data_IF_332753302471
#
_entry.id   IF_332753302471
#
_cell.length_a   1.000
_cell.length_b   1.000
_cell.length_c   1.000
_cell.angle_alpha   90.00
_cell.angle_beta   90.00
_cell.angle_gamma   90.00
#
_symmetry.space_group_name_H-M   'P 1'
#
loop_
_entity.id
_entity.type
_entity.pdbx_description
1 polymer ?
#
# COMPACT_ATOMS: atom_id res chain seq x y z
N UNK A 1 -12.03 2.56 20.35
CA UNK A 1 -11.40 1.47 19.49
C UNK A 1 -10.82 2.18 18.37
N UNK A 2 -11.99 3.05 17.52
CA UNK A 2 -11.64 3.05 16.56
C UNK A 2 -10.05 3.58 15.88
N UNK A 3 -9.43 5.12 16.56
CA UNK A 3 -8.37 5.13 16.58
C UNK A 3 -7.05 3.84 16.80
N UNK A 4 -7.46 2.58 17.03
CA UNK A 4 -6.45 1.74 16.61
C UNK A 4 -6.32 0.63 15.14
N UNK A 5 -6.93 1.55 14.15
CA UNK A 5 -6.72 0.88 13.02
C UNK A 5 -5.51 1.44 12.57
N UNK A 6 -4.94 2.33 12.86
CA UNK A 6 -3.71 2.61 12.03
C UNK A 6 -2.18 1.24 12.27
N UNK A 7 -2.77 0.61 13.74
CA UNK A 7 -2.11 -0.34 14.48
C UNK A 7 -2.43 -2.18 13.89
N UNK A 8 -3.68 -2.06 13.11
CA UNK A 8 -4.22 -3.48 12.66
C UNK A 8 -2.85 -4.14 11.47
N UNK A 9 -2.89 -5.10 11.64
CA UNK A 9 -1.97 -6.21 10.39
C UNK A 9 -2.61 -7.41 10.46
N UNK A 10 -2.81 -7.92 9.84
CA UNK A 10 -2.17 -6.99 8.04
C UNK A 10 -3.17 -6.03 7.62
N UNK A 11 -3.28 -5.17 7.08
CA UNK A 11 -3.64 -4.20 6.36
C UNK A 11 -4.35 -4.91 5.89
N UNK A 12 -5.74 -4.23 5.16
CA UNK A 12 -6.52 -5.07 3.61
C UNK A 12 -6.29 -4.37 3.19
N UNK A 13 -6.01 -5.36 1.98
CA UNK A 13 -5.63 -4.93 0.16
C UNK A 13 -6.17 -3.72 -0.13
N UNK A 14 -7.85 -3.90 0.09
CA UNK A 14 -8.83 -2.93 -0.08
C UNK A 14 -9.87 -2.53 0.66
N UNK A 15 -10.07 -1.10 0.93
CA UNK A 15 -11.03 -0.92 1.70
C UNK A 15 -12.44 -0.28 0.89
N UNK A 16 -13.73 -0.26 1.13
CA UNK A 16 -14.84 0.20 0.50
C UNK A 16 -15.81 0.29 1.64
N UNK A 17 -16.65 1.69 2.19
CA UNK A 17 -17.16 2.41 2.91
C UNK A 17 -17.91 2.70 2.52
N UNK A 18 -18.89 2.46 3.37
CA UNK A 18 -20.51 3.21 2.93
C UNK A 18 -20.41 4.77 3.45
N UNK A 19 -20.09 5.71 2.63
CA UNK A 19 -19.71 6.91 3.65
C UNK A 19 -21.53 7.44 4.35
N UNK A 20 -22.31 7.18 3.89
CA UNK A 20 -23.76 7.76 4.20
C UNK A 20 -23.98 6.82 5.34
N UNK A 21 -23.54 5.63 5.24
CA UNK A 21 -24.59 4.72 6.91
C UNK A 21 -23.72 4.84 7.64
N UNK A 22 -22.36 4.83 7.30
CA UNK A 22 -20.94 4.61 8.29
C UNK A 22 -20.24 6.08 7.79
N UNK A 23 -20.78 7.29 8.40
CA UNK A 23 -19.44 8.57 8.25
C UNK A 23 -18.22 8.56 8.81
N UNK A 24 -18.41 6.97 9.13
CA UNK A 24 -16.90 7.52 10.48
C UNK A 24 -15.54 6.50 9.64
N UNK A 25 -16.31 5.37 8.38
CA UNK A 25 -15.29 4.44 7.58
C UNK A 25 -15.10 3.31 9.20
N UNK A 26 -15.87 2.88 9.72
CA UNK A 26 -15.13 1.71 10.48
C UNK A 26 -15.64 0.84 10.32
N UNK A 27 -16.52 0.20 9.24
CA UNK A 27 -16.80 -0.77 8.90
C UNK A 27 -16.35 -1.07 6.51
N UNK A 28 -15.03 -1.95 6.82
CA UNK A 28 -14.85 -1.75 5.75
C UNK A 28 -15.76 -3.77 5.17
N UNK A 29 -16.57 -2.70 4.08
CA UNK A 29 -17.31 -3.69 3.12
C UNK A 29 -16.47 -4.65 1.97
N UNK A 30 -15.02 -4.00 1.51
CA UNK A 30 -14.40 -4.45 0.48
C UNK A 30 -14.41 -6.01 0.13
N UNK A 31 -15.06 -6.92 1.31
CA UNK A 31 -14.97 -8.73 1.68
C UNK A 31 -16.54 -9.17 1.32
N UNK A 32 -17.63 -7.38 1.54
CA UNK A 32 -18.77 -8.37 1.10
C UNK A 32 -19.31 -8.50 -0.33
N UNK A 33 -19.52 -9.73 -0.21
CA UNK A 33 -20.13 -9.96 -1.82
C UNK A 33 -21.29 -9.16 -2.31
N UNK A 34 -22.30 -8.48 -1.61
CA UNK A 34 -23.21 -7.20 -1.95
C UNK A 34 -22.73 -6.41 -2.39
N UNK A 35 -21.66 -5.98 -2.20
CA UNK A 35 -20.82 -5.28 -2.56
C UNK A 35 -19.46 -5.28 -3.48
N UNK A 36 -19.83 -6.48 -4.50
CA UNK A 36 -18.73 -7.05 -5.28
C UNK A 36 -18.87 -6.02 -6.86
N UNK A 37 -19.95 -5.94 -6.66
CA UNK A 37 -20.17 -4.93 -8.30
C UNK A 37 -19.82 -3.60 -7.99
N UNK A 38 -19.68 -2.66 -7.01
CA UNK A 38 -19.51 -1.19 -6.70
C UNK A 38 -17.90 -0.97 -6.76
N UNK A 39 -17.60 -2.23 -6.14
CA UNK A 39 -15.80 -2.60 -5.87
C UNK A 39 -15.20 -3.13 -7.50
N UNK A 40 -15.91 -3.56 -7.88
CA UNK A 40 -15.10 -3.60 -9.16
C UNK A 40 -15.50 -2.71 -10.73
N UNK A 41 -16.39 -1.46 -10.00
CA UNK A 41 -16.40 0.23 -10.55
C UNK A 41 -15.78 0.82 -10.16
N UNK A 42 -15.37 0.72 -8.88
CA UNK A 42 -14.10 1.82 -8.53
C UNK A 42 -12.85 1.55 -9.30
N UNK A 43 -12.24 0.55 -8.95
CA UNK A 43 -11.62 -0.37 -9.81
C UNK A 43 -10.99 -0.02 -10.82
N UNK A 44 -12.53 -0.19 -11.90
CA UNK A 44 -12.18 0.29 -13.41
C UNK A 44 -12.01 1.74 -13.64
N UNK A 45 -12.68 2.41 -12.51
CA UNK A 45 -12.74 3.93 -12.68
C UNK A 45 -10.98 4.38 -12.53
N UNK A 46 -10.49 3.53 -11.15
CA UNK A 46 -9.28 3.88 -11.40
C UNK A 46 -8.03 3.88 -11.98
N UNK A 47 -8.34 2.77 -12.39
CA UNK A 47 -7.44 2.12 -13.36
C UNK A 47 -7.71 2.77 -14.62
N UNK A 48 -8.17 3.59 -14.51
CA UNK A 48 -9.08 4.40 -15.86
C UNK A 48 -7.92 5.63 -15.59
N UNK A 49 -8.02 5.99 -14.47
CA UNK A 49 -7.79 7.71 -14.09
C UNK A 49 -5.95 7.52 -14.01
N UNK A 50 -5.48 6.09 -13.45
CA UNK A 50 -4.30 6.20 -13.46
C UNK A 50 -3.67 6.16 -14.54
N UNK A 51 -4.22 5.28 -15.73
CA UNK A 51 -3.91 5.26 -17.30
C UNK A 51 -3.76 7.03 -17.89
N UNK A 52 -4.72 7.79 -17.04
CA UNK A 52 -5.23 9.06 -17.96
C UNK A 52 -3.92 10.21 -17.41
N UNK A 53 -3.50 10.06 -16.08
CA UNK A 53 -2.92 10.61 -15.82
C UNK A 53 -1.29 10.32 -15.57
N UNK A 54 -0.96 8.82 -16.01
CA UNK A 54 0.50 8.23 -16.19
C UNK A 54 1.17 7.73 -14.90
N UNK A 55 -0.14 7.56 -13.79
CA UNK A 55 0.39 6.65 -12.72
C UNK A 55 0.74 5.71 -12.92
N UNK A 56 2.05 4.93 -12.56
CA UNK A 56 2.42 3.68 -13.15
C UNK A 56 2.63 3.07 -11.40
N UNK A 57 2.14 2.03 -11.38
CA UNK A 57 2.97 1.25 -9.86
C UNK A 57 4.69 0.83 -10.55
N UNK A 58 5.35 1.38 -9.61
CA UNK A 58 6.69 0.70 -9.87
C UNK A 58 6.82 -0.60 -9.64
N UNK A 59 8.20 -0.93 -10.45
CA UNK A 59 8.80 -2.56 -10.53
C UNK A 59 9.01 -3.05 -9.17
N UNK A 60 9.36 -1.95 -8.12
CA UNK A 60 9.83 -2.31 -6.51
C UNK A 60 9.29 -1.44 -5.86
N UNK A 61 9.00 -1.15 -4.78
CA UNK A 61 8.36 -0.26 -3.77
C UNK A 61 9.96 -0.33 -3.29
N UNK A 62 9.91 1.01 -2.51
CA UNK A 62 11.40 1.50 -1.52
C UNK A 62 10.62 0.41 -0.49
N UNK A 63 11.72 -0.04 0.15
CA UNK A 63 12.13 -0.45 1.76
C UNK A 63 11.91 0.26 2.39
N UNK A 64 11.05 -0.04 3.64
CA UNK A 64 10.81 0.51 4.85
C UNK A 64 11.80 0.80 5.25
N UNK A 65 12.40 2.28 5.82
CA UNK A 65 13.52 2.84 6.64
C UNK A 65 13.36 2.20 8.31
N UNK A 66 12.42 2.18 8.47
CA UNK A 66 11.92 1.84 10.20
C UNK A 66 11.15 0.80 10.07
N UNK A 67 10.69 -0.12 11.23
CA UNK A 67 10.61 -1.19 12.14
C UNK A 67 8.68 -0.79 11.94
N UNK A 68 8.08 -1.69 11.60
CA UNK A 68 6.40 -1.28 11.98
C UNK A 68 6.13 -1.53 13.24
N UNK A 69 6.92 -2.99 13.69
CA UNK A 69 6.83 -2.92 15.44
C UNK A 69 7.00 -2.21 16.29
N UNK A 70 8.50 -1.56 16.41
CA UNK A 70 9.45 -1.00 17.30
C UNK A 70 9.84 0.46 16.46
N UNK A 71 9.68 0.58 15.66
CA UNK A 71 9.73 2.27 15.36
C UNK A 71 11.01 2.24 14.89
N UNK A 72 11.82 1.19 14.64
CA UNK A 72 13.67 1.40 14.90
C UNK A 72 14.23 1.54 13.57
N UNK A 73 14.91 2.33 13.34
CA UNK A 73 16.03 2.31 12.34
C UNK A 73 16.48 1.17 11.58
N UNK A 74 15.48 0.51 10.19
CA UNK A 74 16.25 -0.96 9.39
C UNK A 74 17.93 -0.24 9.06
N UNK A 75 18.48 -1.24 8.77
CA UNK A 75 19.50 -1.55 8.19
C UNK A 75 20.14 -0.91 6.78
N UNK A 76 18.75 -0.85 5.91
CA UNK A 76 18.71 -0.39 5.07
C UNK A 76 18.78 1.42 5.06
N UNK A 77 18.71 1.94 6.04
CA UNK A 77 18.88 3.37 6.12
C UNK A 77 19.82 3.94 6.26
N UNK A 78 20.64 3.63 5.36
CA UNK A 78 21.98 4.49 5.13
C UNK A 78 22.22 6.22 4.52
N UNK A 79 23.02 6.66 5.78
CA UNK A 79 23.11 8.28 4.78
C UNK A 79 24.55 8.10 4.91
N UNK A 80 24.70 9.46 3.92
CA UNK A 80 24.47 9.90 3.29
C UNK A 80 23.30 9.33 2.27
N UNK A 81 22.45 9.73 1.91
CA UNK A 81 21.38 8.25 0.68
C UNK A 81 21.72 8.23 -0.50
N UNK A 82 22.11 6.82 -0.89
CA UNK A 82 22.76 6.89 -1.93
C UNK A 82 22.10 6.94 -3.62
N UNK A 83 22.15 7.28 -4.38
CA UNK A 83 22.08 8.22 -5.67
C UNK A 83 20.95 7.13 -6.11
N UNK A 84 20.05 7.58 -6.77
CA UNK A 84 18.86 6.73 -7.42
C UNK A 84 19.13 5.42 -8.21
N UNK A 85 20.85 5.70 -9.16
CA UNK A 85 20.53 4.34 -9.59
C UNK A 85 21.06 3.08 -8.57
N UNK A 86 22.19 3.58 -7.62
CA UNK A 86 22.60 2.35 -6.67
C UNK A 86 21.11 2.11 -5.81
N UNK A 87 20.34 2.74 -5.40
CA UNK A 87 19.14 2.69 -5.14
C UNK A 87 18.25 1.56 -6.05
N UNK A 88 18.14 1.59 -7.16
CA UNK A 88 17.23 0.73 -7.96
C UNK A 88 17.93 -0.52 -7.79
N UNK A 89 19.57 -0.72 -8.24
CA UNK A 89 19.97 -1.93 -8.38
C UNK A 89 19.90 -2.53 -6.91
N UNK A 90 20.36 -1.82 -5.68
CA UNK A 90 19.80 -2.36 -4.07
C UNK A 90 18.40 -3.02 -3.81
N UNK A 91 17.34 -2.48 -4.99
CA UNK A 91 15.56 -2.74 -4.98
C UNK A 91 15.60 -3.95 -5.53
N UNK A 92 16.06 -4.13 -6.72
CA UNK A 92 16.42 -4.99 -7.99
C UNK A 92 17.21 -6.82 -7.06
N UNK A 93 18.31 -6.13 -6.22
CA UNK A 93 18.57 -7.29 -5.85
C UNK A 93 17.76 -7.93 -4.69
N UNK A 94 17.14 -7.09 -3.85
CA UNK A 94 16.35 -7.42 -2.35
C UNK A 94 15.31 -8.29 -3.30
N UNK A 95 14.47 -7.71 -4.01
CA UNK A 95 12.95 -8.57 -5.03
C UNK A 95 13.45 -9.84 -5.56
N UNK A 96 14.54 -9.68 -6.26
CA UNK A 96 15.51 -11.10 -7.05
C UNK A 96 15.67 -12.01 -5.44
N UNK A 97 16.37 -11.97 -4.67
CA UNK A 97 16.86 -12.55 -3.09
C UNK A 97 15.31 -13.10 -2.48
N UNK A 98 13.96 -12.19 -2.81
CA UNK A 98 12.80 -12.90 -2.07
C UNK A 98 12.07 -13.77 -2.54
N UNK A 99 12.49 -13.68 -4.52
CA UNK A 99 11.89 -14.56 -5.23
C UNK A 99 12.31 -15.74 -4.92
N UNK A 100 13.04 -16.15 -4.67
CA UNK A 100 13.97 -17.30 -4.50
C UNK A 100 13.71 -17.96 -2.91
#
# INVERSE_FOLDING_TARGET
DAQKNTFIQPRAKEELYDTQSDPFELKNLASDPAQAKQLKRFRHTLAKWQKETGDYEPKFRTLDEFGRENGQALPVRERPRPDKVEMTKRLEKHYLKQAK
#
